data_IF_355443258417
#
_entry.id   IF_355443258417
#
_cell.length_a   1.000
_cell.length_b   1.000
_cell.length_c   1.000
_cell.angle_alpha   90.00
_cell.angle_beta   90.00
_cell.angle_gamma   90.00
#
_symmetry.space_group_name_H-M   'P 1'
#
loop_
_entity.id
_entity.type
_entity.pdbx_description
1 polymer ?
#
# COMPACT_ATOMS: atom_id res chain seq x y z
N UNK A 1 -20.43 -51.59 -2.58
CA UNK A 1 -19.52 -50.09 -2.68
C UNK A 1 -20.42 -48.79 -2.96
N UNK A 2 -20.63 -48.14 -2.48
CA UNK A 2 -20.71 -46.73 -3.26
C UNK A 2 -19.83 -45.83 -3.51
N UNK A 3 -19.35 -45.68 -4.95
CA UNK A 3 -18.62 -44.36 -5.89
C UNK A 3 -18.31 -43.60 -5.01
N UNK A 4 -17.24 -42.85 -5.06
CA UNK A 4 -16.79 -41.64 -4.28
C UNK A 4 -16.71 -40.66 -5.30
N UNK A 5 -17.91 -39.94 -5.13
CA UNK A 5 -18.51 -38.53 -6.00
C UNK A 5 -17.37 -38.07 -5.78
N UNK A 6 -16.26 -37.87 -6.99
CA UNK A 6 -15.17 -36.65 -6.92
C UNK A 6 -16.07 -35.21 -7.06
N UNK A 7 -15.90 -34.51 -6.24
CA UNK A 7 -16.07 -32.75 -6.19
C UNK A 7 -15.01 -32.42 -7.01
N UNK A 8 -15.43 -32.42 -8.19
CA UNK A 8 -14.65 -31.10 -9.09
C UNK A 8 -14.57 -29.76 -8.94
N UNK A 9 -13.39 -29.30 -8.04
CA UNK A 9 -12.76 -28.00 -8.00
C UNK A 9 -13.32 -27.28 -9.28
N UNK A 10 -14.95 -26.65 -9.02
CA UNK A 10 -15.16 -25.74 -10.13
C UNK A 10 -14.19 -24.43 -10.40
N UNK A 11 -12.81 -24.83 -11.26
CA UNK A 11 -12.18 -23.31 -10.87
C UNK A 11 -12.39 -22.56 -12.29
N UNK A 12 -13.75 -21.37 -12.00
CA UNK A 12 -14.04 -20.38 -12.40
C UNK A 12 -13.05 -19.03 -12.24
N UNK A 13 -13.34 -18.58 -13.34
CA UNK A 13 -12.50 -17.04 -13.19
C UNK A 13 -12.83 -16.35 -11.85
N UNK A 14 -11.44 -15.72 -11.34
CA UNK A 14 -11.62 -14.76 -10.40
C UNK A 14 -12.27 -14.06 -10.22
N UNK A 15 -13.06 -13.96 -9.08
CA UNK A 15 -14.37 -12.42 -8.89
C UNK A 15 -13.00 -11.49 -8.81
N UNK A 16 -14.24 -9.93 -9.26
CA UNK A 16 -13.93 -8.60 -9.01
C UNK A 16 -12.95 -8.85 -7.28
N UNK A 17 -13.66 -9.11 -6.61
CA UNK A 17 -12.88 -8.75 -5.35
C UNK A 17 -11.48 -9.87 -4.78
N UNK A 18 -11.57 -11.23 -5.44
CA UNK A 18 -10.60 -11.97 -5.05
C UNK A 18 -9.14 -11.18 -5.53
N UNK A 19 -9.75 -10.74 -7.01
CA UNK A 19 -8.77 -9.93 -7.79
C UNK A 19 -8.11 -8.70 -7.14
N UNK A 20 -8.83 -8.40 -6.66
CA UNK A 20 -8.04 -6.97 -5.36
C UNK A 20 -7.69 -7.39 -4.52
N UNK A 21 -8.05 -8.53 -3.90
CA UNK A 21 -7.52 -9.00 -2.40
C UNK A 21 -6.13 -9.84 -2.83
N UNK A 22 -6.19 -10.20 -3.76
CA UNK A 22 -4.17 -10.80 -3.96
C UNK A 22 -3.84 -9.62 -4.84
N UNK A 23 -4.56 -8.49 -5.67
CA UNK A 23 -3.56 -7.63 -5.72
C UNK A 23 -3.01 -6.80 -4.18
N UNK A 24 -3.63 -6.56 -3.56
CA UNK A 24 -3.09 -5.94 -1.91
C UNK A 24 -2.42 -6.65 -1.63
N UNK A 25 -2.51 -7.90 -1.10
CA UNK A 25 -1.77 -8.78 -0.38
C UNK A 25 -0.51 -9.05 -1.27
N UNK A 26 -0.22 -9.17 -2.90
CA UNK A 26 0.68 -8.38 -3.59
C UNK A 26 1.65 -7.72 -3.11
N UNK A 27 1.32 -6.18 -3.18
CA UNK A 27 1.35 -4.98 -2.57
C UNK A 27 2.20 -5.03 -1.45
N UNK A 28 1.37 -6.03 -0.63
CA UNK A 28 1.77 -5.83 0.80
C UNK A 28 3.32 -6.79 1.10
N UNK A 29 3.64 -7.56 -0.16
CA UNK A 29 4.35 -8.51 -0.18
C UNK A 29 5.72 -7.95 -0.61
N UNK A 30 5.09 -7.15 -1.75
CA UNK A 30 6.53 -6.59 -2.56
C UNK A 30 7.40 -5.54 -1.28
N UNK A 31 6.16 -4.49 -0.84
CA UNK A 31 6.92 -3.71 0.35
C UNK A 31 7.71 -4.48 1.65
N UNK A 32 7.11 -5.51 2.30
CA UNK A 32 7.58 -6.33 3.22
C UNK A 32 9.12 -6.62 2.51
N UNK A 33 9.10 -7.71 1.64
CA UNK A 33 10.37 -8.15 0.85
C UNK A 33 11.25 -6.74 0.63
N UNK A 34 11.08 -5.82 0.17
CA UNK A 34 11.67 -4.75 -0.14
C UNK A 34 12.29 -4.92 -0.89
N UNK A 35 11.16 -5.31 -2.10
CA UNK A 35 11.14 -4.87 -3.66
C UNK A 35 10.53 -4.01 -4.42
N UNK A 36 10.87 -2.90 -4.00
CA UNK A 36 10.82 -1.57 -4.16
C UNK A 36 10.48 -1.47 -5.71
N UNK A 37 11.47 -1.57 -6.59
CA UNK A 37 11.22 -1.42 -7.60
C UNK A 37 10.29 -1.55 -8.53
N UNK A 38 9.48 -2.97 -7.91
CA UNK A 38 8.37 -4.15 -8.65
C UNK A 38 7.48 -3.22 -7.92
N UNK A 39 7.49 -2.69 -6.46
CA UNK A 39 6.02 -2.32 -6.29
C UNK A 39 6.01 -0.66 -6.97
N UNK A 40 7.08 -0.06 -7.33
CA UNK A 40 6.35 0.90 -8.16
C UNK A 40 6.26 0.74 -9.69
N UNK A 41 6.56 -0.64 -9.75
CA UNK A 41 6.05 -1.01 -11.17
C UNK A 41 4.08 -1.22 -11.73
N UNK A 42 4.01 -1.49 -10.36
CA UNK A 42 2.15 -1.67 -9.62
C UNK A 42 1.27 -0.13 -10.19
N UNK A 43 2.39 1.23 -10.19
CA UNK A 43 1.90 2.19 -10.53
C UNK A 43 1.35 2.75 -12.06
N UNK A 44 0.00 2.97 -12.41
CA UNK A 44 0.33 4.14 -13.62
C UNK A 44 1.18 5.02 -14.07
N UNK A 45 1.49 5.91 -15.31
CA UNK A 45 2.30 6.85 -15.46
C UNK A 45 2.07 7.95 -14.80
N UNK A 46 0.61 8.00 -14.74
CA UNK A 46 0.05 9.17 -13.59
C UNK A 46 -0.11 9.29 -12.16
N UNK A 47 0.37 8.15 -11.47
CA UNK A 47 0.11 7.83 -10.21
C UNK A 47 0.79 8.31 -9.44
N UNK A 48 0.10 8.35 -7.93
CA UNK A 48 0.53 9.40 -7.17
C UNK A 48 0.32 8.27 -5.57
N UNK A 49 0.83 9.00 -4.57
CA UNK A 49 1.48 8.40 -3.28
C UNK A 49 1.10 9.26 -2.22
N UNK A 50 -0.12 9.44 -1.52
CA UNK A 50 -0.38 10.32 -0.44
C UNK A 50 -0.70 9.82 1.41
N UNK A 51 0.38 10.63 1.84
CA UNK A 51 -0.13 10.24 3.19
C UNK A 51 -0.64 12.13 4.15
N UNK A 52 -1.68 12.29 4.14
CA UNK A 52 -1.69 13.52 5.19
C UNK A 52 -1.70 13.52 6.32
N UNK A 53 -1.39 14.97 6.87
CA UNK A 53 -1.40 14.87 8.32
C UNK A 53 -2.64 13.90 9.41
N UNK A 54 -2.14 13.58 10.41
CA UNK A 54 -3.45 13.15 11.53
C UNK A 54 -4.19 13.62 11.48
N UNK A 55 -3.74 15.10 11.84
CA UNK A 55 -5.01 15.86 12.33
C UNK A 55 -6.01 16.58 11.39
N UNK A 56 -5.46 16.24 9.53
CA UNK A 56 -6.68 16.81 8.90
C UNK A 56 -6.33 15.55 7.32
N UNK A 57 -6.96 14.77 7.91
CA UNK A 57 -6.53 13.06 6.85
C UNK A 57 -7.85 13.76 5.49
N UNK A 58 -9.01 14.46 5.56
CA UNK A 58 -9.53 14.67 3.98
C UNK A 58 -8.63 16.12 3.37
N UNK A 59 -7.42 16.76 4.12
CA UNK A 59 -6.73 17.92 3.13
C UNK A 59 -6.27 17.98 1.88
N UNK A 60 -6.46 19.52 1.02
CA UNK A 60 -6.15 19.21 -0.01
C UNK A 60 -4.76 19.31 -0.01
N UNK A 61 -3.71 18.34 -0.44
CA UNK A 61 -2.51 18.55 -0.85
C UNK A 61 -1.80 20.12 -1.66
N UNK A 62 -2.48 20.44 -2.34
CA UNK A 62 -2.56 21.62 -2.77
C UNK A 62 -2.59 22.86 -1.97
N UNK A 63 -3.14 22.51 -0.81
CA UNK A 63 -3.71 24.10 -0.07
C UNK A 63 -2.87 23.36 1.82
N UNK A 64 -3.01 22.40 2.15
CA UNK A 64 -2.67 21.70 3.43
C UNK A 64 -1.61 21.30 3.37
N UNK A 65 -1.05 21.04 5.11
CA UNK A 65 0.33 19.95 4.85
C UNK A 65 -0.10 18.88 4.98
N UNK A 66 0.87 18.20 4.09
CA UNK A 66 1.00 16.55 3.82
C UNK A 66 2.07 15.87 4.59
N UNK A 67 2.26 14.97 5.17
CA UNK A 67 3.52 14.17 5.30
C UNK A 67 4.19 13.28 4.19
N UNK A 68 3.48 13.22 2.93
CA UNK A 68 4.03 12.95 1.56
C UNK A 68 2.90 12.89 0.67
N UNK A 69 3.38 13.55 -0.47
CA UNK A 69 2.80 13.93 -1.84
C UNK A 69 3.47 13.76 -2.84
N UNK A 70 3.71 12.43 -3.24
CA UNK A 70 4.49 11.88 -3.94
C UNK A 70 4.04 11.83 -5.52
N UNK A 71 3.63 12.51 -6.85
CA UNK A 71 3.88 12.01 -8.19
C UNK A 71 4.80 10.70 -8.61
N UNK A 72 4.71 10.19 -9.59
CA UNK A 72 5.45 8.85 -9.82
C UNK A 72 7.24 9.49 -9.98
N UNK A 73 7.61 11.19 -10.22
CA UNK A 73 9.04 11.75 -10.38
C UNK A 73 9.34 11.31 -8.98
N UNK A 74 8.62 11.95 -7.64
CA UNK A 74 8.91 11.92 -5.98
C UNK A 74 9.09 10.44 -5.66
N UNK A 75 7.99 9.60 -6.13
CA UNK A 75 8.33 8.27 -6.02
C UNK A 75 9.12 7.66 -5.88
N UNK A 76 9.68 8.04 -7.27
CA UNK A 76 11.12 7.13 -7.62
C UNK A 76 12.48 7.85 -6.51
N UNK A 77 12.44 8.94 -7.05
CA UNK A 77 13.43 9.37 -6.14
C UNK A 77 13.22 8.91 -4.45
N UNK A 78 12.04 8.70 -3.76
CA UNK A 78 11.95 8.30 -2.93
C UNK A 78 12.39 6.53 -2.68
N UNK A 79 12.17 5.56 -3.48
CA UNK A 79 12.38 4.54 -3.93
C UNK A 79 14.13 4.46 -3.99
N UNK A 80 14.53 5.32 -4.63
CA UNK A 80 16.07 5.51 -4.79
C UNK A 80 17.00 5.79 -3.29
N UNK A 81 16.10 6.79 -2.33
CA UNK A 81 16.67 6.74 -1.35
C UNK A 81 16.94 5.98 -0.17
N UNK A 82 15.56 4.91 -0.40
CA UNK A 82 15.54 4.13 0.58
C UNK A 82 16.00 3.09 0.09
N UNK A 83 16.82 2.88 -1.14
CA UNK A 83 17.58 1.37 -1.65
C UNK A 83 19.15 1.80 -0.77
N UNK A 84 19.33 3.28 -1.40
CA UNK A 84 20.61 3.71 -0.93
C UNK A 84 21.29 3.57 1.18
N UNK A 85 22.69 3.20 0.85
CA UNK A 85 22.99 3.24 1.72
C UNK A 85 23.42 4.35 2.45
N UNK A 86 23.36 5.40 1.98
CA UNK A 86 23.28 7.23 2.21
C UNK A 86 21.80 7.39 3.19
N UNK A 87 20.74 6.84 2.82
CA UNK A 87 19.37 6.95 3.38
C UNK A 87 19.59 6.55 5.07
N UNK A 88 20.45 7.46 5.51
CA UNK A 88 20.56 7.04 7.02
C UNK A 88 19.38 6.38 8.02
N UNK A 89 17.96 6.88 7.77
CA UNK A 89 17.10 6.73 9.04
C UNK A 89 16.55 5.34 8.54
N UNK A 90 17.41 4.54 6.88
CA UNK A 90 16.47 2.65 6.82
C UNK A 90 17.38 2.29 6.37
N UNK A 91 18.91 2.42 6.46
CA UNK A 91 19.85 1.61 6.33
C UNK A 91 20.43 1.24 7.75
N UNK A 92 20.87 -0.40 8.13
CA UNK A 92 20.23 -1.28 6.68
C UNK A 92 18.46 -1.71 6.71
N UNK A 93 17.95 -2.11 6.04
CA UNK A 93 16.50 -1.77 5.87
C UNK A 93 15.34 -2.78 7.19
N UNK A 94 14.71 -1.93 8.34
CA UNK A 94 14.15 -2.19 8.56
C UNK A 94 13.07 -3.04 8.05
N UNK A 95 12.90 -4.43 9.36
CA UNK A 95 11.49 -5.35 8.68
C UNK A 95 10.69 -4.71 8.67
N UNK A 96 9.43 -4.80 8.06
CA UNK A 96 8.74 -5.08 7.97
C UNK A 96 6.98 -5.90 7.85
N UNK A 97 6.04 -5.59 8.13
CA UNK A 97 4.83 -6.38 8.13
C UNK A 97 3.65 -5.80 7.76
N UNK A 98 3.15 -5.68 6.32
CA UNK A 98 1.95 -5.25 6.62
C UNK A 98 0.56 -6.23 6.35
N UNK A 99 -0.48 -5.81 7.64
CA UNK A 99 -1.89 -6.95 7.51
C UNK A 99 -2.06 -5.87 7.17
N UNK A 100 -3.15 -6.49 6.34
CA UNK A 100 -4.34 -5.37 5.41
C UNK A 100 -5.76 -6.36 5.71
N UNK A 101 -6.59 -5.55 6.44
CA UNK A 101 -8.51 -6.33 6.54
C UNK A 101 -9.50 -5.19 5.77
N UNK A 102 -10.90 -5.77 6.45
CA UNK A 102 -11.77 -4.70 6.00
C UNK A 102 -12.01 -4.25 4.88
N UNK A 103 -11.26 -5.11 3.62
CA UNK A 103 -11.72 -4.76 2.18
C UNK A 103 -13.28 -4.24 2.16
N UNK A 104 -13.07 -3.38 1.42
CA UNK A 104 -14.38 -2.60 0.62
C UNK A 104 -13.91 -1.99 -0.74
N UNK A 105 -14.74 -2.43 -1.83
CA UNK A 105 -14.50 -2.40 -3.10
C UNK A 105 -16.21 -1.60 -3.83
N UNK A 106 -15.70 -0.49 -4.48
CA UNK A 106 -16.97 -0.09 -5.52
C UNK A 106 -16.00 0.83 -6.98
N UNK A 107 -17.16 0.24 -8.31
CA UNK A 107 -16.59 1.11 -8.99
C UNK A 107 -17.10 2.28 -9.40
N UNK A 108 -16.01 3.09 -10.05
CA UNK A 108 -16.85 4.41 -9.77
C UNK A 108 -15.88 5.07 -11.29
N UNK A 109 -16.77 5.45 -12.44
CA UNK A 109 -15.63 6.42 -13.62
C UNK A 109 -14.49 5.72 -14.06
N UNK A 110 -15.19 3.36 -14.28
CA UNK A 110 -14.09 2.82 -14.55
C UNK A 110 -12.64 2.79 -13.66
N UNK A 111 -12.79 3.48 -12.93
CA UNK A 111 -11.79 2.50 -11.95
C UNK A 111 -12.44 2.07 -10.71
N UNK A 112 -11.53 0.89 -9.79
CA UNK A 112 -11.78 -0.14 -9.22
C UNK A 112 -11.70 1.20 -7.72
N UNK A 113 -12.51 1.41 -6.89
CA UNK A 113 -12.04 2.39 -5.70
C UNK A 113 -12.04 1.47 -4.75
N UNK A 114 -11.03 1.28 -3.67
CA UNK A 114 -11.08 -0.29 -2.33
C UNK A 114 -10.40 0.98 -1.23
N UNK A 115 -11.07 0.82 -0.10
CA UNK A 115 -11.07 0.79 0.92
C UNK A 115 -10.58 0.09 2.09
N UNK A 116 -9.66 0.12 2.47
CA UNK A 116 -9.11 -1.23 3.58
C UNK A 116 -8.76 -0.53 5.03
N UNK A 117 -8.51 -1.23 6.03
CA UNK A 117 -7.76 -1.24 7.14
C UNK A 117 -6.75 -1.57 7.21
N UNK A 118 -5.35 -1.05 8.06
CA UNK A 118 -3.80 -2.09 7.84
C UNK A 118 -3.25 -1.81 9.31
N UNK A 119 -2.47 -2.36 9.81
CA UNK A 119 -1.42 -2.25 10.66
C UNK A 119 0.26 -2.94 10.07
N UNK A 120 0.84 -1.36 10.19
CA UNK A 120 2.38 -2.09 9.43
C UNK A 120 2.89 -1.70 10.79
N UNK A 121 4.08 -3.19 10.86
CA UNK A 121 4.61 -3.36 12.08
C UNK A 121 5.86 -3.05 11.35
N UNK A 122 6.65 -2.03 12.18
CA UNK A 122 8.21 -1.42 11.72
C UNK A 122 9.06 -2.24 12.77
N UNK A 123 9.94 -3.02 12.67
CA UNK A 123 10.83 -3.67 13.40
C UNK A 123 12.63 -3.33 13.13
N UNK A 124 12.86 -2.70 14.30
CA UNK A 124 14.07 -1.98 14.08
C UNK A 124 14.80 -1.85 15.61
N UNK A 125 16.25 -2.17 15.29
CA UNK A 125 17.26 -2.36 16.55
C UNK A 125 16.72 -2.97 18.05
N UNK A 126 15.77 -3.85 17.85
CA UNK A 126 15.00 -4.63 18.87
C UNK A 126 13.65 -3.73 19.45
N UNK A 127 13.01 -2.80 18.56
CA UNK A 127 12.31 -2.27 18.88
C UNK A 127 11.01 -2.44 17.81
N UNK A 128 9.74 -2.42 17.98
CA UNK A 128 8.60 -2.38 17.23
C UNK A 128 7.72 -1.33 17.17
N UNK A 129 7.64 -0.73 16.05
CA UNK A 129 6.58 0.73 16.11
C UNK A 129 5.49 -0.24 15.07
N UNK A 130 4.09 -0.20 15.63
CA UNK A 130 2.96 -0.18 15.20
C UNK A 130 2.85 1.37 14.21
N UNK A 131 1.91 0.79 12.96
CA UNK A 131 1.52 2.12 12.04
C UNK A 131 -0.21 1.45 11.87
N UNK A 132 -1.02 2.31 12.36
CA UNK A 132 -2.21 1.85 12.07
C UNK A 132 -3.57 2.32 11.69
N UNK A 133 -3.78 2.00 10.60
CA UNK A 133 -4.82 3.07 9.61
C UNK A 133 -5.75 2.81 8.66
N UNK A 134 -5.38 3.72 8.10
CA UNK A 134 -6.87 2.62 6.34
C UNK A 134 -6.20 3.35 5.37
N UNK A 135 -6.26 2.81 4.15
CA UNK A 135 -6.04 2.76 2.99
C UNK A 135 -7.70 3.55 2.17
N UNK A 136 -7.28 3.93 1.00
CA UNK A 136 -7.77 4.32 -0.33
C UNK A 136 -7.13 3.82 -1.52
N UNK A 137 -7.26 2.87 -2.32
CA UNK A 137 -6.66 2.84 -3.50
C UNK A 137 -7.29 3.30 -4.66
N UNK A 138 -7.04 3.99 -5.89
CA UNK A 138 -7.75 3.98 -6.92
C UNK A 138 -6.85 2.87 -7.82
N UNK A 139 -7.46 1.95 -8.06
CA UNK A 139 -7.06 1.24 -9.40
C UNK A 139 -7.84 1.18 -10.89
N UNK A 140 -6.82 1.12 -12.09
CA UNK A 140 -7.56 0.71 -13.40
C UNK A 140 -6.67 -0.03 -13.75
N UNK A 141 -7.49 -0.85 -14.73
CA UNK A 141 -7.14 -1.86 -15.30
C UNK A 141 -6.47 -0.86 -16.44
N UNK A 142 -5.12 -1.63 -16.95
CA UNK A 142 -3.65 -1.12 -18.38
C UNK A 142 -3.60 -2.51 -18.71
N UNK A 143 -3.81 -2.92 -19.97
CA UNK A 143 -3.26 -4.17 -20.26
C UNK A 143 -3.83 -5.43 -19.50
N UNK A 144 -5.34 -5.41 -19.00
CA UNK A 144 -5.68 -6.51 -18.16
C UNK A 144 -5.35 -6.53 -16.77
N UNK A 145 -4.39 -5.96 -16.50
CA UNK A 145 -4.18 -5.92 -15.31
C UNK A 145 -4.03 -4.90 -14.19
N UNK A 146 -3.97 -5.11 -13.21
CA UNK A 146 -4.71 -4.10 -12.22
C UNK A 146 -3.21 -3.33 -12.25
N UNK A 147 -3.68 -1.50 -12.33
CA UNK A 147 -2.65 -0.62 -11.52
C UNK A 147 -3.03 0.41 -10.80
N UNK A 148 -1.81 0.88 -9.95
CA UNK A 148 -2.50 1.80 -8.60
C UNK A 148 -2.54 3.18 -9.78
N UNK A 149 -3.51 3.98 -9.62
CA UNK A 149 -3.30 5.13 -9.81
C UNK A 149 -3.19 5.89 -8.53
N UNK A 150 -4.10 6.20 -7.73
CA UNK A 150 -4.20 6.33 -6.44
C UNK A 150 -4.11 6.14 -4.86
N UNK A 151 -3.14 5.79 -4.28
CA UNK A 151 -2.58 5.11 -2.86
C UNK A 151 -2.95 6.43 -2.18
N UNK A 152 -3.26 6.40 -1.10
CA UNK A 152 -3.61 7.00 0.22
C UNK A 152 -3.70 6.56 1.47
N UNK A 153 -2.75 6.49 1.97
CA UNK A 153 -2.49 6.06 3.51
C UNK A 153 -2.67 6.92 4.68
N UNK A 154 -3.84 6.71 5.37
CA UNK A 154 -3.81 7.68 5.97
C UNK A 154 -3.81 6.97 7.61
N UNK A 155 -3.12 7.77 8.59
CA UNK A 155 -2.66 7.67 9.81
C UNK A 155 -4.03 7.54 11.01
N UNK A 156 -4.11 6.92 11.97
CA UNK A 156 -5.32 7.06 13.16
C UNK A 156 -4.81 7.35 14.31
N UNK A 157 -2.76 7.47 14.18
CA UNK A 157 -2.28 7.91 15.26
C UNK A 157 -2.35 9.44 15.42
N UNK A 158 -2.47 9.96 16.67
CA UNK A 158 -2.55 11.67 16.93
C UNK A 158 -1.20 11.87 16.83
N UNK A 159 -0.07 11.46 16.58
CA UNK A 159 1.08 11.71 16.90
C UNK A 159 1.88 10.68 16.29
N UNK A 160 2.38 10.85 15.30
CA UNK A 160 3.37 10.50 15.00
C UNK A 160 4.99 9.85 16.05
N UNK A 161 5.51 8.65 16.33
CA UNK A 161 6.73 8.59 17.51
C UNK A 161 7.70 9.59 17.40
N UNK A 162 8.60 9.63 18.50
CA UNK A 162 9.70 10.68 18.49
C UNK A 162 10.18 11.01 17.89
N UNK A 163 10.33 10.83 16.26
CA UNK A 163 10.85 10.83 14.96
C UNK A 163 10.35 11.84 14.07
N UNK A 164 8.67 11.63 14.27
CA UNK A 164 8.15 13.06 13.66
C UNK A 164 7.97 12.84 12.21
N UNK A 165 8.25 11.56 12.18
CA UNK A 165 8.46 11.06 10.29
C UNK A 165 7.65 9.58 9.93
N UNK A 166 7.15 9.88 8.96
CA UNK A 166 6.87 8.08 8.45
C UNK A 166 8.39 8.05 7.30
N UNK A 167 9.47 7.29 7.77
CA UNK A 167 10.44 6.84 7.29
C UNK A 167 10.23 5.31 6.28
N UNK A 168 9.52 4.74 6.48
CA UNK A 168 8.93 3.29 5.33
C UNK A 168 7.72 3.65 4.45
N UNK A 169 7.81 2.71 3.51
CA UNK A 169 7.05 3.23 2.72
C UNK A 169 5.17 2.23 3.27
N UNK A 170 4.11 3.16 3.53
CA UNK A 170 3.24 2.25 5.09
C UNK A 170 2.06 1.77 3.91
#
# INVERSE_FOLDING_TARGET
MPEASSTGNDGGAPTLRETVEEFLYQEAGLLDAWRLDEWLALFTADGRYLVPTTDFPEGDPRKDLVFIDDDMVRLRARVERLKSRHGHREYPSSRTRHFISNIRLKVEDGAIVVTSSFIVYRFRMGESSPYIGWYEHRLKRVDGELRIQHRKAVLDLEALSEHGAVSIIL
#
